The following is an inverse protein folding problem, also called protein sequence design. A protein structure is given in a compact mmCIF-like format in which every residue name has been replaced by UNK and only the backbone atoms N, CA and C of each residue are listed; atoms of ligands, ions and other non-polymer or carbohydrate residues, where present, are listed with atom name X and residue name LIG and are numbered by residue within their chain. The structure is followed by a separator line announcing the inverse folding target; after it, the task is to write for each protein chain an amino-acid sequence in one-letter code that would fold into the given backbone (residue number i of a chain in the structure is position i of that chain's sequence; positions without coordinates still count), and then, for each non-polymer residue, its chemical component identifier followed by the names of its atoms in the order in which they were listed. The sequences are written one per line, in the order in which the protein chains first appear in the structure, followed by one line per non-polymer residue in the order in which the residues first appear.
data_IF_499447811127
#
_entry.id   IF_499447811127
#
_cell.length_a   1.000
_cell.length_b   1.000
_cell.length_c   1.000
_cell.angle_alpha   90.00
_cell.angle_beta   90.00
_cell.angle_gamma   90.00
#
_symmetry.space_group_name_H-M   'P 1'
#
loop_
_entity.id
_entity.type
_entity.pdbx_description
1 polymer ?
#
# COMPACT_ATOMS: atom_id res chain seq x y z
N UNK A 1 -5.53 -6.97 -12.71
CA UNK A 1 -5.12 -7.57 -11.37
C UNK A 1 -5.80 -6.82 -10.85
N UNK A 2 -6.74 -7.15 -9.50
CA UNK A 2 -7.53 -6.78 -8.88
C UNK A 2 -6.44 -6.28 -7.72
N UNK A 3 -6.64 -4.99 -7.83
CA UNK A 3 -6.07 -4.11 -6.67
C UNK A 3 -6.30 -4.01 -5.26
N UNK A 4 -6.57 -4.76 -4.46
CA UNK A 4 -7.09 -5.21 -3.29
C UNK A 4 -6.92 -6.48 -2.89
N UNK A 5 -5.84 -7.17 -3.36
CA UNK A 5 -5.27 -8.18 -2.82
C UNK A 5 -4.25 -8.13 -1.52
N UNK A 6 -4.47 -8.11 -0.74
CA UNK A 6 -3.23 -7.39 0.90
C UNK A 6 -2.40 -8.24 0.52
N UNK A 7 -1.30 -7.16 0.25
CA UNK A 7 0.46 -7.98 0.13
C UNK A 7 0.73 -9.01 1.16
N UNK A 8 0.19 -9.53 2.19
CA UNK A 8 0.03 -10.67 2.83
C UNK A 8 -0.14 -11.79 2.67
N UNK A 9 -1.27 -11.69 1.77
CA UNK A 9 -1.76 -13.34 0.90
C UNK A 9 -0.57 -12.96 -0.20
N UNK A 10 -0.05 -12.58 -1.21
CA UNK A 10 0.86 -12.65 -1.98
C UNK A 10 2.76 -12.89 -1.63
N UNK A 11 2.65 -12.19 -0.17
CA UNK A 11 3.65 -12.92 0.76
C UNK A 11 3.48 -14.30 1.29
N UNK A 12 2.66 -14.71 1.72
CA UNK A 12 2.14 -16.14 2.09
C UNK A 12 2.73 -17.51 0.77
N UNK A 13 1.98 -17.04 -0.19
CA UNK A 13 2.04 -18.12 -1.87
C UNK A 13 3.49 -17.31 -1.62
N UNK A 14 4.64 -16.50 -1.87
CA UNK A 14 5.27 -16.61 -2.30
C UNK A 14 6.28 -17.31 -1.70
N UNK A 15 5.93 -17.34 0.16
CA UNK A 15 6.98 -18.31 0.46
C UNK A 15 7.02 -19.80 0.79
N UNK A 16 5.46 -20.39 0.41
CA UNK A 16 5.09 -21.40 -0.38
C UNK A 16 6.26 -21.89 -2.41
N UNK A 17 5.72 -20.75 -2.74
CA UNK A 17 6.62 -20.76 -3.85
C UNK A 17 8.34 -20.91 -3.85
N UNK A 18 8.64 -20.49 -2.85
CA UNK A 18 10.05 -20.58 -2.65
C UNK A 18 10.43 -21.59 -1.97
N UNK A 19 9.41 -22.31 -0.87
CA UNK A 19 9.86 -23.78 -0.11
C UNK A 19 9.75 -24.87 -1.54
N UNK A 20 8.58 -24.21 -2.65
CA UNK A 20 8.94 -25.76 -3.92
C UNK A 20 10.16 -25.27 -4.92
N UNK A 21 10.48 -23.99 -4.92
CA UNK A 21 11.59 -23.60 -5.89
C UNK A 21 12.96 -24.36 -5.66
N UNK A 22 13.42 -24.39 -4.49
CA UNK A 22 14.20 -24.74 -4.40
C UNK A 22 15.59 -23.61 -4.13
N UNK A 23 17.29 -24.24 -3.75
CA UNK A 23 18.21 -22.94 -3.37
C UNK A 23 18.42 -21.72 -4.38
N UNK A 24 17.38 -21.15 -4.90
CA UNK A 24 17.55 -20.18 -5.09
C UNK A 24 18.03 -18.65 -4.80
N UNK A 25 19.64 -18.15 -5.02
CA UNK A 25 20.40 -16.99 -4.23
C UNK A 25 19.30 -15.75 -3.74
N UNK A 26 18.89 -15.52 -3.02
CA UNK A 26 18.46 -14.55 -1.52
C UNK A 26 18.03 -13.21 -2.69
N UNK A 27 19.49 -13.05 -3.62
CA UNK A 27 19.29 -11.89 -4.63
C UNK A 27 18.19 -12.42 -5.99
N UNK A 28 18.36 -13.67 -6.24
CA UNK A 28 17.44 -13.63 -7.13
C UNK A 28 15.86 -13.95 -6.56
N UNK A 29 15.37 -14.11 -5.89
CA UNK A 29 14.27 -14.45 -5.45
C UNK A 29 14.00 -12.56 -4.87
N UNK A 30 14.56 -11.30 -4.34
CA UNK A 30 14.26 -10.58 -4.58
C UNK A 30 13.77 -9.38 -5.99
N UNK A 31 14.29 -10.11 -6.87
CA UNK A 31 14.20 -9.60 -8.28
C UNK A 31 12.69 -9.91 -8.88
N UNK A 32 12.59 -11.30 -8.58
CA UNK A 32 11.41 -12.04 -8.74
C UNK A 32 10.26 -11.45 -8.04
N UNK A 33 10.60 -11.44 -6.79
CA UNK A 33 9.13 -11.15 -5.82
C UNK A 33 8.92 -9.43 -5.96
N UNK A 34 10.06 -8.19 -6.40
CA UNK A 34 10.04 -7.24 -6.77
C UNK A 34 9.21 -6.73 -8.19
N UNK A 35 9.23 -7.85 -9.16
CA UNK A 35 8.58 -7.43 -10.20
C UNK A 35 7.07 -7.99 -10.44
N UNK A 36 6.63 -8.93 -8.99
CA UNK A 36 5.33 -9.21 -8.78
C UNK A 36 4.72 -7.95 -8.06
N UNK A 37 5.17 -7.11 -7.41
CA UNK A 37 4.63 -6.09 -6.32
C UNK A 37 3.98 -5.28 -7.51
N UNK A 38 3.04 -4.20 -6.77
CA UNK A 38 2.03 -3.12 -7.50
C UNK A 38 3.21 -1.97 -7.49
N UNK A 39 2.95 -1.29 -8.33
CA UNK A 39 3.98 -0.01 -9.02
C UNK A 39 3.81 0.41 -7.49
N UNK A 40 3.02 1.13 -6.45
CA UNK A 40 2.51 1.89 -5.58
C UNK A 40 3.83 1.51 -4.42
N UNK A 41 3.71 0.42 -4.09
CA UNK A 41 4.62 -0.40 -3.51
C UNK A 41 5.74 -0.16 -3.90
N UNK A 42 6.23 -0.19 -5.14
CA UNK A 42 7.66 -0.04 -6.03
C UNK A 42 8.37 1.42 -5.54
N UNK A 43 7.11 1.85 -6.14
CA UNK A 43 7.57 3.56 -5.73
C UNK A 43 7.68 4.05 -4.23
N UNK A 44 7.19 3.65 -3.26
CA UNK A 44 7.66 3.72 -1.95
C UNK A 44 8.87 3.20 -1.16
N UNK A 45 8.90 2.42 -1.95
CA UNK A 45 10.41 1.46 -1.49
C UNK A 45 11.13 1.87 -2.16
N UNK A 46 11.32 2.31 -2.83
CA UNK A 46 12.13 3.74 -4.09
C UNK A 46 12.69 4.77 -3.42
N UNK A 47 11.57 5.23 -2.76
CA UNK A 47 11.57 6.11 -1.83
C UNK A 47 12.59 5.82 -0.40
N UNK A 48 12.30 4.85 0.26
CA UNK A 48 13.03 4.09 1.33
C UNK A 48 14.52 3.84 1.18
N UNK A 49 14.63 4.80 2.16
CA UNK A 49 16.52 5.06 1.99
C UNK A 49 17.32 3.82 3.05
N UNK A 50 16.63 2.76 2.79
CA UNK A 50 17.16 1.32 3.60
C UNK A 50 17.53 -0.08 2.16
N UNK A 51 18.30 -0.20 2.35
CA UNK A 51 18.80 -1.50 2.01
C UNK A 51 18.85 -2.51 2.21
N UNK A 52 17.96 -3.27 1.13
CA UNK A 52 17.52 -4.62 1.81
C UNK A 52 18.77 -5.73 1.51
N UNK A 53 19.39 -5.94 2.70
CA UNK A 53 20.18 -7.18 2.55
C UNK A 53 19.55 -8.91 2.79
N UNK A 54 18.47 -8.84 3.23
CA UNK A 54 17.64 -10.72 3.01
C UNK A 54 16.33 -9.89 2.72
N UNK A 55 15.33 -11.04 2.10
CA UNK A 55 14.43 -11.24 1.36
C UNK A 55 13.40 -11.18 2.46
N UNK A 56 13.79 -11.00 3.72
CA UNK A 56 12.77 -11.15 4.89
C UNK A 56 12.28 -10.08 5.08
N UNK A 57 13.57 -9.18 5.46
CA UNK A 57 13.28 -7.67 6.02
C UNK A 57 12.61 -6.92 3.99
N UNK A 58 12.97 -7.43 3.21
CA UNK A 58 12.25 -6.92 2.19
C UNK A 58 10.91 -7.02 2.62
N UNK A 59 10.41 -8.45 2.66
CA UNK A 59 8.74 -8.93 2.93
C UNK A 59 8.09 -8.06 3.72
N UNK A 60 9.11 -7.83 5.25
CA UNK A 60 8.51 -7.28 6.29
C UNK A 60 7.73 -5.66 6.25
N UNK A 61 8.90 -4.94 5.33
CA UNK A 61 8.63 -4.06 5.42
C UNK A 61 7.85 -3.40 4.27
N UNK A 62 7.65 -4.55 3.31
CA UNK A 62 6.66 -4.24 2.12
C UNK A 62 5.25 -4.46 2.57
N UNK A 63 5.04 -5.50 3.82
CA UNK A 63 3.98 -5.50 4.34
C UNK A 63 3.69 -4.62 5.33
N UNK A 64 4.45 -3.70 6.34
CA UNK A 64 4.29 -2.57 6.73
C UNK A 64 3.44 -1.42 6.07
N UNK A 65 4.54 -1.04 4.82
CA UNK A 65 3.76 -0.47 3.90
C UNK A 65 2.57 -0.35 3.84
N UNK A 66 2.33 -1.58 2.45
CA UNK A 66 0.90 -1.79 2.45
C UNK A 66 -0.02 -1.90 4.05
N UNK A 67 0.23 -2.08 4.62
CA UNK A 67 -0.68 -2.20 5.85
C UNK A 67 -1.10 -0.15 5.84
N UNK A 68 0.05 0.64 5.92
CA UNK A 68 0.08 1.95 6.24
C UNK A 68 -0.61 2.58 5.15
N UNK A 69 -0.43 2.38 3.76
CA UNK A 69 -1.72 2.62 2.85
C UNK A 69 -2.96 2.39 3.07
N UNK A 70 -3.31 1.00 3.38
CA UNK A 70 -4.81 0.59 4.01
C UNK A 70 -5.11 1.43 4.58
N UNK A 71 -4.55 1.47 6.16
CA UNK A 71 -4.65 2.25 6.79
C UNK A 71 -5.38 4.17 6.61
N UNK A 72 -4.35 4.52 6.06
CA UNK A 72 -4.81 5.94 5.49
C UNK A 72 -6.01 5.61 4.21
N UNK A 73 -5.72 4.86 3.56
CA UNK A 73 -7.02 4.84 2.73
C UNK A 73 -8.00 4.83 3.35
N UNK A 74 -8.50 3.73 4.54
CA UNK A 74 -9.45 3.74 5.57
C UNK A 74 -10.15 5.08 6.34
N UNK A 75 -8.91 6.15 6.54
CA UNK A 75 -8.79 6.99 7.14
C UNK A 75 -9.81 8.39 6.05
N UNK A 76 -8.73 8.69 4.86
CA UNK A 76 -9.49 9.14 3.53
C UNK A 76 -10.95 8.44 3.56
N UNK A 77 -11.69 7.68 3.42
CA UNK A 77 -13.06 7.17 2.92
C UNK A 77 -13.41 7.60 4.20
N UNK A 78 -13.40 7.38 5.32
CA UNK A 78 -14.30 7.71 6.50
C UNK A 78 -13.87 9.61 6.65
N UNK A 79 -13.10 10.01 6.35
CA UNK A 79 -13.01 11.37 5.91
C UNK A 79 -13.83 12.26 5.07
N UNK A 80 -14.04 11.28 4.02
CA UNK A 80 -15.31 11.54 2.71
C UNK A 80 -16.59 11.21 3.17
N UNK A 81 -16.94 10.30 4.05
CA UNK A 81 -18.02 10.18 4.83
C UNK A 81 -18.50 11.22 5.83
N UNK A 82 -17.08 11.58 6.35
CA UNK A 82 -17.45 12.63 7.38
C UNK A 82 -17.51 14.06 7.05
N UNK A 83 -17.12 14.30 5.81
CA UNK A 83 -17.65 15.69 5.12
C UNK A 83 -19.24 16.23 5.84
N UNK A 84 -19.20 16.29 6.73
CA UNK A 84 -20.99 17.10 6.35
C UNK A 84 -21.35 17.42 5.30
N UNK A 85 -22.63 17.18 4.49
CA UNK A 85 -23.12 18.16 3.63
C UNK A 85 -22.63 19.41 3.58
N UNK A 86 -21.87 20.21 2.72
CA UNK A 86 -21.92 21.72 3.51
C UNK A 86 -23.17 22.34 3.41
N UNK A 87 -23.85 22.38 4.01
CA UNK A 87 -24.65 23.44 4.52
C UNK A 87 -24.55 24.64 4.50
N UNK A 88 -24.55 25.61 3.25
CA UNK A 88 -24.27 26.56 2.78
C UNK A 88 -25.81 27.34 3.14
N UNK A 89 -25.95 27.16 4.26
CA UNK A 89 -26.83 28.30 4.97
C UNK A 89 -25.97 29.57 5.74
N UNK A 90 -26.37 30.34 4.31
CA UNK A 90 -26.57 31.72 4.48
C UNK A 90 -25.79 32.85 5.10
N UNK A 91 -25.05 33.84 3.87
CA UNK A 91 -25.39 35.12 4.67
C UNK A 91 -25.10 35.79 3.32
N UNK A 92 -26.17 36.88 2.35
CA UNK A 92 -25.71 38.46 2.57
C UNK A 92 -27.28 38.97 1.90
N UNK A 93 -27.33 39.54 2.35
CA UNK A 93 -28.57 40.39 2.32
C UNK A 93 -27.53 41.68 1.64
N UNK A 94 -28.77 42.72 0.92
CA UNK A 94 -29.50 44.08 1.53
C UNK A 94 -30.95 44.03 0.97
N UNK A 95 -31.96 44.93 1.18
CA UNK A 95 -33.22 45.32 0.39
C UNK A 95 -33.33 46.19 -0.71
N UNK A 96 -33.95 46.04 -1.60
CA UNK A 96 -34.46 47.02 -2.33
C UNK A 96 -36.10 47.63 -2.85
N UNK A 97 -36.43 48.51 -2.20
CA UNK A 97 -37.91 48.80 -2.90
C UNK A 97 -38.65 48.52 -3.69
#
# INVERSE_FOLDING_TARGET
MKESGHVSLYIADFKILMSITGDWGERAYINVYRRGLASILLDQLASYPCTFDTLHEFMDITLELDTRYHERQKEEGRNQERRPPVTGSNSSRPPQD
#
